data_IF_437309652802
#
_entry.id   IF_437309652802
#
_cell.length_a   1.000
_cell.length_b   1.000
_cell.length_c   1.000
_cell.angle_alpha   90.00
_cell.angle_beta   90.00
_cell.angle_gamma   90.00
#
_symmetry.space_group_name_H-M   'P 1'
#
loop_
_entity.id
_entity.type
_entity.pdbx_description
1 polymer ?
#
# COMPACT_ATOMS: atom_id res chain seq x y z
N UNK A 1 -35.60 -24.45 -17.75
CA UNK A 1 -34.01 -23.18 -16.97
C UNK A 1 -32.96 -24.09 -17.89
N UNK A 2 -32.22 -23.35 -18.49
CA UNK A 2 -31.22 -23.85 -19.28
C UNK A 2 -29.90 -23.83 -18.54
N UNK A 3 -29.64 -24.55 -18.59
CA UNK A 3 -27.77 -24.55 -17.71
C UNK A 3 -27.15 -24.00 -18.48
N UNK A 4 -26.35 -22.98 -17.57
CA UNK A 4 -25.48 -22.33 -17.87
C UNK A 4 -23.93 -22.67 -17.98
N UNK A 5 -23.61 -23.38 -19.36
CA UNK A 5 -22.37 -23.99 -19.57
C UNK A 5 -21.34 -22.66 -18.98
N UNK A 6 -20.39 -23.31 -18.23
CA UNK A 6 -19.29 -22.76 -17.44
C UNK A 6 -17.93 -23.17 -18.68
N UNK A 7 -18.33 -22.78 -19.66
CA UNK A 7 -17.32 -22.26 -20.42
C UNK A 7 -16.55 -21.59 -20.74
N UNK A 8 -15.81 -20.53 -20.31
CA UNK A 8 -15.04 -19.60 -21.03
C UNK A 8 -14.40 -18.53 -19.72
N UNK A 9 -13.80 -19.33 -18.66
CA UNK A 9 -13.09 -18.56 -17.60
C UNK A 9 -11.67 -18.55 -18.67
N UNK A 10 -11.68 -17.34 -19.23
CA UNK A 10 -10.45 -17.05 -19.98
C UNK A 10 -9.40 -17.39 -19.05
N UNK A 11 -8.17 -18.30 -19.69
CA UNK A 11 -7.40 -18.23 -18.80
C UNK A 11 -6.71 -17.25 -18.77
N UNK A 12 -6.65 -16.66 -17.60
CA UNK A 12 -5.65 -15.56 -17.08
C UNK A 12 -4.30 -16.16 -17.13
N UNK A 13 -3.49 -15.75 -18.08
CA UNK A 13 -1.94 -15.83 -17.67
C UNK A 13 -1.09 -16.50 -16.74
N UNK A 14 -1.10 -17.18 -15.98
CA UNK A 14 -0.06 -16.87 -14.48
C UNK A 14 0.62 -16.53 -14.86
N UNK A 15 0.65 -15.52 -14.77
CA UNK A 15 2.28 -14.63 -14.56
C UNK A 15 3.75 -15.34 -14.04
N UNK A 16 4.67 -15.59 -14.83
CA UNK A 16 5.86 -16.30 -14.47
C UNK A 16 6.50 -16.02 -13.15
N UNK A 17 6.54 -16.90 -12.26
CA UNK A 17 7.31 -16.73 -10.89
C UNK A 17 7.87 -15.68 -10.90
N UNK A 18 7.92 -14.88 -10.43
CA UNK A 18 8.66 -13.77 -10.31
C UNK A 18 10.35 -13.94 -9.83
N UNK A 19 11.18 -13.77 -10.00
CA UNK A 19 12.70 -14.89 -10.09
C UNK A 19 13.02 -14.00 -8.52
N UNK A 20 13.50 -14.53 -7.79
CA UNK A 20 13.90 -14.13 -7.03
C UNK A 20 15.49 -15.16 -6.42
N UNK A 21 16.67 -14.00 -5.99
CA UNK A 21 17.97 -13.90 -6.42
C UNK A 21 18.09 -13.61 -4.92
N UNK A 22 19.60 -14.54 -4.44
CA UNK A 22 19.96 -14.08 -3.03
C UNK A 22 20.43 -12.40 -3.21
N UNK A 23 21.13 -12.14 -4.51
CA UNK A 23 21.34 -10.74 -4.82
C UNK A 23 20.04 -9.81 -4.60
N UNK A 24 18.86 -10.38 -5.29
CA UNK A 24 17.96 -9.46 -5.10
C UNK A 24 17.22 -9.40 -3.43
N UNK A 25 17.69 -10.28 -3.03
CA UNK A 25 16.96 -10.27 -1.39
C UNK A 25 17.98 -9.49 -0.96
N UNK A 26 18.84 -9.43 -0.90
CA UNK A 26 20.34 -8.62 -0.57
C UNK A 26 20.13 -7.27 -0.35
N UNK A 27 19.90 -6.70 -1.87
CA UNK A 27 19.39 -5.69 -2.35
C UNK A 27 18.26 -4.76 -2.04
N UNK A 28 17.12 -5.58 -1.60
CA UNK A 28 16.03 -5.15 -0.94
C UNK A 28 16.37 -5.08 0.34
N UNK A 29 16.78 -5.71 1.21
CA UNK A 29 17.12 -5.84 2.64
C UNK A 29 18.29 -4.32 3.08
N UNK A 30 18.85 -3.85 2.33
CA UNK A 30 19.71 -2.66 2.36
C UNK A 30 18.40 -1.90 1.95
N UNK A 31 17.71 -1.95 0.79
CA UNK A 31 16.81 -0.83 0.86
C UNK A 31 16.09 -0.39 1.95
N UNK A 32 15.42 -1.49 2.62
CA UNK A 32 14.57 -1.52 3.72
C UNK A 32 14.98 -0.88 4.80
N UNK A 33 16.32 -1.00 5.00
CA UNK A 33 17.44 -0.06 5.73
C UNK A 33 17.09 1.37 5.61
N UNK A 34 17.44 1.37 4.66
CA UNK A 34 17.17 3.04 4.17
C UNK A 34 15.93 3.21 4.53
N UNK A 35 15.24 2.85 3.93
CA UNK A 35 14.09 3.07 4.45
C UNK A 35 13.52 3.81 5.67
N UNK A 36 13.91 2.70 6.53
CA UNK A 36 13.80 2.67 8.35
C UNK A 36 14.53 4.12 8.70
N UNK A 37 15.42 4.13 7.95
CA UNK A 37 16.54 5.32 8.26
C UNK A 37 15.59 6.91 8.51
N UNK A 38 14.64 7.18 6.85
CA UNK A 38 14.18 8.23 6.46
C UNK A 38 12.84 8.53 7.55
N UNK A 39 12.73 7.02 7.85
CA UNK A 39 11.00 7.47 8.85
C UNK A 39 11.73 8.04 10.06
N UNK A 40 12.78 7.39 10.57
CA UNK A 40 13.41 7.90 12.02
C UNK A 40 13.52 9.25 11.57
N UNK A 41 14.06 9.64 10.70
CA UNK A 41 14.55 11.31 10.35
C UNK A 41 13.54 12.28 10.31
N UNK A 42 12.81 11.48 9.49
CA UNK A 42 11.18 12.10 9.25
C UNK A 42 10.04 12.66 10.59
N UNK A 43 9.84 11.48 11.36
CA UNK A 43 9.36 11.45 12.30
C UNK A 43 10.25 12.19 13.43
N UNK A 44 11.59 12.29 13.62
CA UNK A 44 12.17 12.91 14.45
C UNK A 44 12.19 14.68 13.96
N UNK A 45 12.55 14.81 12.77
CA UNK A 45 12.19 16.45 12.56
C UNK A 45 11.09 16.74 13.01
N UNK A 46 10.02 16.48 12.44
CA UNK A 46 8.69 16.87 12.73
C UNK A 46 8.10 16.69 14.03
N UNK A 47 9.13 16.08 14.78
CA UNK A 47 8.81 15.87 16.63
C UNK A 47 7.18 15.48 16.83
N UNK A 48 6.55 14.89 15.55
CA UNK A 48 5.40 14.19 15.26
C UNK A 48 5.31 12.93 14.45
N UNK A 49 4.15 11.64 14.32
CA UNK A 49 4.18 10.67 13.65
C UNK A 49 4.38 9.54 14.25
N UNK A 50 4.23 8.56 13.21
CA UNK A 50 4.19 6.82 13.54
C UNK A 50 5.38 6.21 13.06
N UNK A 51 6.09 5.85 14.15
CA UNK A 51 7.67 5.23 13.22
C UNK A 51 7.45 3.90 13.33
N UNK A 52 6.74 3.20 14.62
CA UNK A 52 6.49 1.81 14.73
C UNK A 52 5.56 1.46 13.53
N UNK A 53 4.51 1.79 13.39
CA UNK A 53 3.77 1.01 12.59
C UNK A 53 4.25 1.31 10.49
N UNK A 54 5.35 2.61 10.24
CA UNK A 54 6.02 2.24 9.91
C UNK A 54 7.36 1.64 9.05
N UNK A 55 7.77 1.09 10.27
CA UNK A 55 8.87 0.56 10.53
C UNK A 55 8.34 -1.46 10.31
N UNK A 56 7.41 -1.69 10.78
CA UNK A 56 6.42 -2.90 10.38
C UNK A 56 6.12 -3.11 8.91
N UNK A 57 5.76 -2.13 8.44
CA UNK A 57 5.03 -2.46 7.04
C UNK A 57 6.77 -2.08 6.08
N UNK A 58 7.58 -1.91 6.86
CA UNK A 58 8.77 -1.58 5.95
C UNK A 58 9.28 -2.61 5.03
N UNK A 59 8.92 -3.81 4.86
CA UNK A 59 10.20 -4.67 4.35
C UNK A 59 8.78 -5.11 2.83
N UNK A 60 7.40 -5.03 3.44
CA UNK A 60 6.29 -4.96 2.50
C UNK A 60 6.22 -4.35 1.59
N UNK A 61 6.84 -2.80 2.26
CA UNK A 61 6.39 -1.70 0.77
C UNK A 61 7.92 -1.47 0.22
N UNK A 62 8.99 -2.11 0.53
CA UNK A 62 10.17 -2.28 -0.34
C UNK A 62 10.13 -3.42 -1.42
N UNK A 63 9.87 -4.62 -0.94
CA UNK A 63 9.49 -4.94 -1.70
C UNK A 63 8.45 -4.84 -2.42
N UNK A 64 7.35 -4.62 -2.16
CA UNK A 64 6.38 -3.62 -3.83
C UNK A 64 6.29 -3.10 -4.08
N UNK A 65 7.34 -1.42 -3.69
CA UNK A 65 8.10 -0.80 -4.57
C UNK A 65 9.33 -0.44 -5.60
N UNK A 66 10.38 -1.88 -5.06
CA UNK A 66 11.41 -1.70 -5.86
C UNK A 66 11.77 -3.37 -6.27
N UNK A 67 10.62 -4.12 -6.87
CA UNK A 67 10.48 -5.53 -7.15
C UNK A 67 9.19 -5.29 -7.95
N UNK A 68 7.83 -5.63 -7.17
CA UNK A 68 6.49 -5.78 -7.44
C UNK A 68 6.06 -5.01 -8.51
N UNK A 69 5.72 -3.86 -8.02
CA UNK A 69 4.92 -2.60 -8.70
C UNK A 69 5.48 -2.16 -9.94
N UNK A 70 4.55 -2.38 -11.01
CA UNK A 70 4.94 -1.58 -12.23
C UNK A 70 4.70 -0.18 -11.73
N UNK A 71 5.36 0.93 -11.77
CA UNK A 71 5.06 2.15 -11.66
C UNK A 71 6.23 2.98 -12.60
N UNK A 72 6.28 4.09 -13.17
CA UNK A 72 7.01 4.87 -13.74
C UNK A 72 6.96 6.57 -12.58
N UNK A 73 8.09 6.83 -11.92
CA UNK A 73 7.99 7.96 -11.09
C UNK A 73 8.44 9.15 -11.99
N UNK A 74 8.41 9.02 -13.40
CA UNK A 74 9.09 9.82 -14.78
C UNK A 74 7.05 10.09 -14.98
N UNK A 75 6.75 9.67 -14.96
CA UNK A 75 4.69 9.59 -15.05
C UNK A 75 4.04 8.80 -14.44
N UNK A 76 3.87 9.84 -13.26
CA UNK A 76 2.91 8.96 -11.65
C UNK A 76 1.56 8.37 -12.07
N UNK A 77 1.16 9.55 -13.49
CA UNK A 77 -0.27 9.37 -13.52
C UNK A 77 -0.46 8.17 -14.63
N UNK A 78 0.86 7.00 -15.46
CA UNK A 78 0.23 6.30 -16.29
C UNK A 78 -0.63 5.56 -16.03
N UNK A 79 -1.85 5.93 -16.75
CA UNK A 79 -3.11 4.38 -16.69
C UNK A 79 -3.03 3.33 -16.17
N UNK A 80 -1.83 2.26 -16.90
CA UNK A 80 -1.60 0.96 -16.99
C UNK A 80 -0.91 0.61 -15.46
N UNK A 81 -0.21 1.55 -15.14
CA UNK A 81 0.77 1.36 -13.65
C UNK A 81 0.08 0.39 -12.66
N UNK A 82 0.28 -0.51 -11.90
CA UNK A 82 0.08 -1.16 -10.69
C UNK A 82 -0.39 0.02 -9.36
N UNK A 83 -1.29 -0.34 -8.78
CA UNK A 83 -2.03 0.58 -7.56
C UNK A 83 -1.60 0.25 -6.82
N UNK A 84 -0.92 1.28 -5.75
CA UNK A 84 -0.84 1.04 -4.05
C UNK A 84 -1.46 1.80 -3.50
N UNK A 85 -2.22 1.44 -2.42
CA UNK A 85 -3.16 1.75 -0.99
C UNK A 85 -2.64 1.72 0.11
N UNK A 86 -2.43 2.08 0.86
CA UNK A 86 -2.00 2.41 2.45
C UNK A 86 -3.17 2.67 3.51
N UNK A 87 -4.06 1.54 3.51
CA UNK A 87 -5.18 1.80 4.33
C UNK A 87 -4.44 1.87 5.93
N UNK A 88 -3.69 1.57 6.08
CA UNK A 88 -3.26 2.28 7.97
C UNK A 88 -1.98 3.50 7.20
N UNK A 89 -3.26 4.63 7.20
CA UNK A 89 -2.60 5.88 6.44
C UNK A 89 -1.86 6.53 7.78
N UNK A 90 -1.62 6.18 8.76
CA UNK A 90 -0.71 6.63 9.84
C UNK A 90 0.63 6.37 9.74
N UNK A 91 1.03 5.07 9.06
CA UNK A 91 2.24 4.87 8.19
C UNK A 91 3.12 5.55 7.22
N UNK A 92 2.18 6.47 6.70
CA UNK A 92 2.94 7.31 5.69
C UNK A 92 4.60 7.63 5.39
N UNK A 93 5.01 7.86 6.66
CA UNK A 93 6.67 7.66 6.58
C UNK A 93 6.86 6.97 5.91
N UNK A 94 6.56 5.79 5.64
CA UNK A 94 6.93 4.25 4.83
C UNK A 94 7.25 4.66 3.58
N UNK A 95 5.87 5.04 2.87
CA UNK A 95 5.55 5.05 1.71
C UNK A 95 5.74 6.43 1.08
N UNK A 96 6.33 7.70 1.67
CA UNK A 96 6.86 9.00 1.45
C UNK A 96 8.54 8.36 1.34
N UNK A 97 9.16 7.54 2.07
CA UNK A 97 10.14 6.72 2.11
C UNK A 97 10.35 6.05 0.53
N UNK A 98 9.29 5.74 0.12
CA UNK A 98 10.10 4.85 -0.64
C UNK A 98 9.39 5.09 -2.22
N UNK A 99 8.26 6.58 -2.37
CA UNK A 99 8.30 7.01 -3.29
C UNK A 99 9.28 8.41 -3.44
N UNK A 100 10.04 8.59 -2.48
CA UNK A 100 11.48 9.39 -2.92
C UNK A 100 12.42 8.65 -3.38
N UNK A 101 12.42 7.28 -2.96
CA UNK A 101 13.66 6.36 -3.00
C UNK A 101 13.73 5.69 -4.65
N UNK A 102 12.26 6.16 -4.96
CA UNK A 102 11.58 5.77 -5.97
C UNK A 102 12.15 6.73 -7.26
N UNK A 103 12.28 7.97 -6.96
CA UNK A 103 12.12 9.12 -7.89
C UNK A 103 11.10 10.01 -8.05
N UNK A 104 10.01 9.50 -7.16
CA UNK A 104 8.48 10.34 -7.70
C UNK A 104 8.53 11.77 -7.26
N UNK A 105 9.88 11.90 -6.27
CA UNK A 105 10.06 13.53 -5.88
C UNK A 105 11.41 13.13 -4.90
N UNK A 106 12.60 14.69 -4.47
CA UNK A 106 13.35 14.97 -3.98
C UNK A 106 13.45 13.84 -2.91
N UNK A 107 14.55 13.28 -2.42
CA UNK A 107 14.42 12.69 -1.19
C UNK A 107 14.68 13.54 0.13
N UNK A 108 15.17 14.93 -0.23
CA UNK A 108 15.26 16.32 0.52
C UNK A 108 14.11 17.12 1.28
N UNK A 109 13.25 16.83 0.09
CA UNK A 109 11.61 17.12 0.47
C UNK A 109 11.37 16.12 1.66
N UNK A 110 11.30 14.94 2.30
CA UNK A 110 11.33 14.08 3.27
C UNK A 110 11.15 15.22 4.70
N UNK A 111 12.32 15.99 4.52
CA UNK A 111 12.52 16.58 5.72
C UNK A 111 11.42 17.41 6.04
N UNK A 112 10.42 17.88 5.01
CA UNK A 112 9.01 18.77 5.45
C UNK A 112 8.13 17.93 5.53
N UNK A 113 7.91 16.49 5.92
CA UNK A 113 7.12 15.80 6.37
C UNK A 113 6.10 16.37 7.51
N UNK A 114 5.21 17.06 7.47
CA UNK A 114 4.11 17.53 8.16
C UNK A 114 4.52 19.09 8.66
N UNK A 115 5.33 19.58 8.08
CA UNK A 115 5.11 21.23 7.83
C UNK A 115 4.27 22.12 7.25
N UNK A 116 4.05 22.75 7.29
CA UNK A 116 2.81 23.77 6.52
C UNK A 116 3.18 23.86 5.48
N UNK A 117 3.10 23.81 4.60
CA UNK A 117 2.49 23.83 2.76
C UNK A 117 3.72 22.73 2.46
N UNK A 118 3.87 21.84 2.43
CA UNK A 118 4.87 20.44 2.43
C UNK A 118 3.22 19.57 1.95
N UNK A 119 4.20 18.75 0.75
CA UNK A 119 2.74 17.87 0.36
C UNK A 119 2.63 16.80 1.17
N UNK A 120 4.27 16.53 1.79
CA UNK A 120 4.05 15.46 2.76
C UNK A 120 3.38 15.46 4.12
N UNK A 121 1.88 15.46 4.16
CA UNK A 121 0.88 15.53 5.29
C UNK A 121 0.99 14.38 6.36
N UNK A 122 0.52 14.78 7.34
CA UNK A 122 0.79 13.92 8.21
C UNK A 122 0.02 12.79 8.31
N UNK A 123 -0.86 12.70 6.99
CA UNK A 123 -1.62 11.37 6.40
C UNK A 123 -1.60 11.51 4.91
N UNK A 124 -1.52 10.25 3.86
CA UNK A 124 -1.73 10.88 2.44
C UNK A 124 -2.88 11.48 1.95
N UNK A 125 -2.64 12.51 1.28
CA UNK A 125 -3.50 13.49 0.87
C UNK A 125 -3.64 13.11 -0.97
N UNK A 126 -4.62 12.94 -1.40
CA UNK A 126 -4.77 12.17 -3.05
C UNK A 126 -4.50 13.86 -3.73
N UNK A 127 -3.53 13.88 -4.65
CA UNK A 127 -3.39 15.21 -5.61
C UNK A 127 -2.39 15.73 -5.47
N UNK A 128 -1.88 15.67 -4.14
CA UNK A 128 -0.68 16.74 -3.64
C UNK A 128 0.69 15.65 -4.06
N UNK A 129 0.87 14.74 -3.52
CA UNK A 129 1.88 13.65 -3.63
C UNK A 129 2.04 13.02 -4.32
N UNK A 130 2.77 13.02 -5.57
CA UNK A 130 2.98 11.76 -6.90
C UNK A 130 2.57 10.16 -6.34
N UNK A 131 2.46 9.91 -6.85
CA UNK A 131 2.51 8.19 -6.89
C UNK A 131 1.83 7.81 -5.40
N UNK A 132 0.80 8.82 -4.36
CA UNK A 132 0.14 8.54 -3.21
C UNK A 132 -1.42 8.29 -4.14
N UNK A 133 -1.98 7.13 -4.04
CA UNK A 133 -3.27 6.80 -5.08
C UNK A 133 -4.41 7.07 -3.84
N UNK A 134 -4.54 7.29 -2.38
CA UNK A 134 -5.87 7.54 -1.80
C UNK A 134 -5.16 8.45 -0.60
N UNK A 135 -6.31 9.19 -0.42
CA UNK A 135 -6.04 9.75 1.30
C UNK A 135 -6.87 8.79 2.23
N UNK A 136 -5.99 8.80 3.27
CA UNK A 136 -6.20 7.76 4.60
C UNK A 136 -6.25 8.66 5.19
N UNK A 137 -6.35 8.25 6.74
CA UNK A 137 -6.45 8.70 8.22
C UNK A 137 -7.88 8.01 9.13
N UNK A 138 -8.44 7.47 8.18
CA UNK A 138 -9.53 6.97 8.29
C UNK A 138 -9.60 5.53 8.51
N UNK A 139 -9.15 4.56 8.93
CA UNK A 139 -8.81 3.44 9.26
C UNK A 139 -9.64 2.35 8.46
N UNK A 140 -9.93 1.74 7.58
CA UNK A 140 -10.98 0.70 7.32
C UNK A 140 -11.24 1.04 5.89
N UNK A 141 -10.63 2.12 5.70
CA UNK A 141 -11.62 2.71 3.86
C UNK A 141 -10.51 2.00 2.73
N UNK A 142 -9.52 1.64 3.29
CA UNK A 142 -8.29 1.77 2.12
C UNK A 142 -8.64 0.49 1.44
N UNK A 143 -8.98 -0.31 1.65
CA UNK A 143 -9.81 -2.09 1.32
C UNK A 143 -10.66 -1.51 0.41
N UNK A 144 -11.60 -0.53 0.84
CA UNK A 144 -12.62 -0.84 0.50
C UNK A 144 -12.69 0.10 -1.05
N UNK A 145 -11.68 1.18 -1.17
CA UNK A 145 -11.03 2.15 -1.70
C UNK A 145 -10.39 1.01 -2.83
N UNK A 146 -9.74 0.18 -2.05
CA UNK A 146 -8.68 -1.02 -3.39
C UNK A 146 -9.39 -1.73 -4.12
N UNK A 147 -10.72 -2.32 -3.42
CA UNK A 147 -11.81 -3.04 -4.23
C UNK A 147 -12.59 -2.11 -5.63
N UNK A 148 -12.75 -0.96 -5.31
CA UNK A 148 -13.48 0.15 -6.50
C UNK A 148 -12.03 -0.06 -7.44
N UNK A 149 -10.84 -0.03 -7.10
CA UNK A 149 -9.21 0.41 -8.41
C UNK A 149 -9.52 -1.25 -8.73
N UNK A 150 -9.80 -2.55 -8.07
CA UNK A 150 -9.65 -3.51 -9.25
C UNK A 150 -10.67 -3.75 -9.73
N UNK A 151 -11.93 -3.31 -9.28
CA UNK A 151 -13.43 -3.33 -10.37
C UNK A 151 -13.51 -2.61 -11.45
N UNK A 152 -12.41 -1.55 -11.29
CA UNK A 152 -12.27 -0.50 -12.06
C UNK A 152 -11.39 -1.57 -13.62
N UNK A 153 -10.42 -1.73 -12.81
CA UNK A 153 -9.23 -2.60 -13.58
C UNK A 153 -10.03 -3.56 -14.82
N UNK A 154 -11.29 -4.59 -14.11
CA UNK A 154 -11.85 -5.56 -15.21
C UNK A 154 -12.81 -5.18 -15.81
N UNK A 155 -13.65 -3.73 -15.32
CA UNK A 155 -14.46 -3.07 -16.32
C UNK A 155 -13.67 -2.45 -17.44
N UNK A 156 -12.79 -2.01 -17.18
CA UNK A 156 -11.80 -1.52 -18.68
C UNK A 156 -10.75 -2.53 -19.09
N UNK A 157 -11.29 -3.81 -18.74
CA UNK A 157 -10.06 -4.97 -19.38
C UNK A 157 -8.42 -4.62 -19.20
N UNK A 158 -8.47 -4.30 -18.12
CA UNK A 158 -6.61 -3.28 -18.00
C UNK A 158 -6.55 -4.34 -16.90
N UNK A 159 -4.53 -4.63 -16.94
CA UNK A 159 -4.20 -5.63 -16.50
C UNK A 159 -3.14 -5.02 -15.43
N UNK A 160 -3.42 -4.11 -14.55
CA UNK A 160 -2.93 -3.60 -13.22
C UNK A 160 -3.66 -4.27 -12.23
N UNK A 161 -2.76 -4.02 -11.37
CA UNK A 161 -2.94 -4.88 -10.01
C UNK A 161 -2.85 -3.71 -9.07
N UNK A 162 -4.01 -4.32 -8.38
CA UNK A 162 -3.98 -2.88 -6.94
C UNK A 162 -3.78 -3.77 -5.57
N UNK A 163 -2.64 -3.55 -4.71
CA UNK A 163 -1.65 -3.77 -3.63
C UNK A 163 -2.24 -2.98 -2.43
N UNK A 164 -2.97 -3.47 -1.34
CA UNK A 164 -3.48 -2.96 -0.17
C UNK A 164 -2.52 -3.07 1.00
N UNK A 165 -2.05 -2.29 1.86
CA UNK A 165 -1.81 -2.87 3.36
C UNK A 165 -2.23 -1.85 3.74
N UNK A 166 -2.94 -2.93 5.34
CA UNK A 166 -3.59 -2.94 6.50
C UNK A 166 -2.76 -2.96 7.70
N UNK A 167 -3.37 -2.35 8.48
CA UNK A 167 -3.14 -2.81 9.69
C UNK A 167 -3.78 -3.69 10.58
N UNK A 168 -2.98 -4.36 11.97
CA UNK A 168 -4.03 -5.66 12.54
C UNK A 168 -5.65 -5.43 13.19
N UNK A 169 -5.17 -4.25 13.91
CA UNK A 169 -6.11 -3.21 14.89
C UNK A 169 -7.02 -2.62 13.65
N UNK A 170 -6.73 -2.22 12.48
CA UNK A 170 -7.45 -2.00 11.71
C UNK A 170 -8.79 -2.77 11.06
N UNK A 171 -8.27 -4.36 11.68
CA UNK A 171 -9.14 -5.31 10.92
C UNK A 171 -10.78 -5.38 12.33
N UNK A 172 -10.43 -4.87 12.92
CA UNK A 172 -11.80 -4.22 13.79
C UNK A 172 -12.88 -3.17 13.09
N UNK A 173 -12.31 -2.68 12.08
CA UNK A 173 -13.46 -1.74 11.54
C UNK A 173 -14.11 -2.55 10.55
N UNK A 174 -15.47 -2.24 10.91
CA UNK A 174 -16.17 -3.45 10.17
C UNK A 174 -16.28 -2.89 8.76
N UNK A 175 -16.25 -1.63 7.86
CA UNK A 175 -15.84 -1.75 6.81
C UNK A 175 -15.01 -2.53 6.14
N UNK A 176 -13.81 -2.90 6.64
CA UNK A 176 -12.65 -3.74 5.91
C UNK A 176 -13.56 -5.10 5.79
N UNK A 177 -14.57 -5.68 7.03
CA UNK A 177 -15.27 -7.15 6.44
C UNK A 177 -16.30 -7.01 5.15
N UNK A 178 -16.71 -5.82 4.94
CA UNK A 178 -17.68 -5.28 3.82
C UNK A 178 -16.99 -5.20 2.93
N UNK A 179 -15.93 -4.94 2.70
CA UNK A 179 -15.02 -4.38 1.41
C UNK A 179 -14.21 -6.29 1.15
N UNK A 180 -13.85 -7.00 2.17
CA UNK A 180 -13.49 -8.35 1.74
C UNK A 180 -14.80 -8.77 1.56
N UNK A 181 -16.14 -9.14 1.53
CA UNK A 181 -16.99 -9.70 1.22
C UNK A 181 -17.24 -9.41 -0.74
N UNK A 182 -17.02 -7.89 -0.31
CA UNK A 182 -17.07 -7.34 -1.99
C UNK A 182 -16.48 -7.93 -2.90
N UNK A 183 -14.95 -7.64 -2.37
CA UNK A 183 -14.08 -8.34 -3.12
C UNK A 183 -13.70 -9.83 -3.42
N UNK A 184 -14.53 -10.95 -2.64
CA UNK A 184 -14.81 -12.42 -3.31
C UNK A 184 -16.36 -12.25 -3.73
N UNK A 185 -17.34 -11.80 -3.44
CA UNK A 185 -18.18 -11.67 -4.45
C UNK A 185 -17.75 -11.66 -5.71
N UNK A 186 -17.12 -10.56 -6.14
CA UNK A 186 -16.83 -10.03 -7.48
C UNK A 186 -15.46 -11.01 -7.96
N UNK A 187 -15.09 -11.69 -7.01
CA UNK A 187 -13.75 -12.69 -7.40
C UNK A 187 -12.78 -11.38 -7.92
N UNK A 188 -12.36 -10.74 -6.61
CA UNK A 188 -11.12 -9.51 -7.87
C UNK A 188 -9.54 -10.20 -7.70
N UNK A 189 -9.26 -11.06 -8.30
CA UNK A 189 -8.15 -11.72 -8.55
C UNK A 189 -6.70 -10.93 -8.59
N UNK A 190 -7.07 -9.64 -9.24
CA UNK A 190 -5.89 -8.29 -9.87
C UNK A 190 -6.13 -7.64 -7.66
N UNK A 191 -6.64 -7.99 -6.92
CA UNK A 191 -6.59 -7.22 -5.44
C UNK A 191 -5.55 -7.83 -4.60
N UNK A 192 -4.62 -7.45 -4.27
CA UNK A 192 -4.08 -8.06 -2.88
C UNK A 192 -3.47 -7.29 -2.10
N UNK A 193 -4.29 -8.10 -0.86
CA UNK A 193 -4.28 -7.61 0.57
C UNK A 193 -3.20 -7.82 1.50
N UNK A 194 -2.48 -7.18 2.34
CA UNK A 194 -1.40 -7.35 3.34
C UNK A 194 -2.01 -6.82 4.60
N UNK A 195 -2.25 -8.10 5.50
CA UNK A 195 -1.88 -7.34 6.72
C UNK A 195 -1.11 -7.24 7.48
N UNK A 196 -0.18 -6.22 8.05
CA UNK A 196 0.60 -5.87 8.79
C UNK A 196 0.38 -6.70 9.98
N UNK A 197 0.81 -7.66 10.47
CA UNK A 197 0.17 -8.31 11.88
C UNK A 197 1.18 -7.96 13.05
N UNK A 198 1.44 -7.25 13.27
CA UNK A 198 2.03 -6.40 14.51
C UNK A 198 2.75 -6.32 15.87
N UNK A 199 0.70 -6.70 16.25
CA UNK A 199 0.42 -7.59 16.81
C UNK A 199 -0.13 -5.87 18.48
N UNK A 200 0.46 -5.06 17.30
CA UNK A 200 -0.16 -3.73 18.45
C UNK A 200 -1.02 -2.68 17.69
N UNK A 201 -1.91 -2.31 18.68
CA UNK A 201 -2.77 -1.05 18.17
C UNK A 201 -2.57 0.34 19.06
N UNK A 202 -3.41 1.48 18.99
CA UNK A 202 -3.26 2.81 19.61
C UNK A 202 -3.02 2.74 21.08
N UNK A 203 -3.95 1.77 21.53
CA UNK A 203 -4.19 1.61 22.85
C UNK A 203 -3.64 0.37 24.02
N UNK A 204 -2.86 -0.56 23.37
CA UNK A 204 -2.09 -1.72 23.51
C UNK A 204 -1.81 -2.72 22.55
N UNK A 205 -1.73 -4.19 23.11
CA UNK A 205 -1.58 -5.23 22.16
C UNK A 205 -3.11 -5.68 21.63
N UNK A 206 -3.31 -6.22 20.38
CA UNK A 206 -4.81 -6.17 19.82
C UNK A 206 -5.64 -7.56 20.10
N UNK A 207 -4.85 -8.14 20.99
CA UNK A 207 -5.06 -9.28 21.77
C UNK A 207 -6.12 -8.72 22.91
N UNK A 208 -5.34 -7.63 23.91
CA UNK A 208 -5.79 -7.61 24.87
C UNK A 208 -6.88 -5.97 24.56
N UNK A 209 -6.91 -5.55 23.43
CA UNK A 209 -8.08 -4.53 23.86
C UNK A 209 -9.67 -4.85 23.36
N UNK A 210 -9.62 -5.59 21.71
CA UNK A 210 -10.69 -6.26 20.91
C UNK A 210 -10.27 -7.97 21.02
N UNK A 211 -10.42 -8.98 21.55
CA UNK A 211 -10.15 -10.08 21.49
C UNK A 211 -11.37 -10.56 20.59
#
# INVERSE_FOLDING_TARGET
MPSRDRSRAGAGARRSVVEVSEELIAGLKKKAVTLRKHIIRMTHNAQSGHPGGSMSACDIVTALYFHVLRVDPSNPTWPDRDRFVLSKGHACPVWYAALAERGFFPVEELMTFRKLNSRLQGHPELGTTPGVENAAGAEGQGLSFSVGLALAARMDHKAWRTYCVLGDGEQDVGQTWEAAMAASKYGLDSLTAFIDRNGIQQEGRTEDIMP
#
